data_IF_774621559631
#
_entry.id   IF_774621559631
#
_cell.length_a   1.000
_cell.length_b   1.000
_cell.length_c   1.000
_cell.angle_alpha   90.00
_cell.angle_beta   90.00
_cell.angle_gamma   90.00
#
_symmetry.space_group_name_H-M   'P 1'
#
loop_
_entity.id
_entity.type
_entity.pdbx_description
1 polymer ?
#
# COMPACT_ATOMS: atom_id res chain seq x y z
N UNK A 1 20.15 18.40 22.23
CA UNK A 1 19.01 16.99 22.20
C UNK A 1 18.10 17.21 21.07
N UNK A 2 17.02 18.43 21.80
CA UNK A 2 15.98 18.68 21.39
C UNK A 2 15.96 18.95 19.90
N UNK A 3 16.97 19.80 19.49
CA UNK A 3 17.14 19.73 17.94
C UNK A 3 17.31 18.62 16.94
N UNK A 4 18.27 17.77 17.31
CA UNK A 4 18.66 16.71 17.13
C UNK A 4 17.24 15.72 17.11
N UNK A 5 16.31 15.60 17.84
CA UNK A 5 15.13 15.06 17.79
C UNK A 5 13.71 15.65 16.64
N UNK A 6 14.02 17.10 17.08
CA UNK A 6 13.26 17.58 15.89
C UNK A 6 13.29 16.91 14.36
N UNK A 7 14.79 17.40 13.67
CA UNK A 7 15.47 16.60 12.76
C UNK A 7 15.03 15.41 12.08
N UNK A 8 15.01 14.37 13.50
CA UNK A 8 14.33 12.74 13.40
C UNK A 8 15.65 12.28 13.27
N UNK A 9 16.06 12.72 14.25
CA UNK A 9 18.06 11.58 14.63
C UNK A 9 17.40 10.21 15.28
N UNK A 10 17.70 9.46 14.88
CA UNK A 10 17.80 7.77 15.81
C UNK A 10 18.61 8.52 17.19
N UNK A 11 17.47 8.07 18.32
CA UNK A 11 18.00 8.50 19.87
C UNK A 11 19.90 7.82 19.75
N UNK A 12 19.85 6.64 18.92
CA UNK A 12 21.44 6.32 19.30
C UNK A 12 22.58 7.12 18.71
N UNK A 13 22.01 7.66 18.04
CA UNK A 13 23.05 8.52 16.74
C UNK A 13 23.47 9.64 17.62
N UNK A 14 22.00 9.82 17.95
CA UNK A 14 22.07 11.54 19.10
C UNK A 14 22.96 10.90 20.44
N UNK A 15 22.63 9.59 20.57
CA UNK A 15 23.61 9.21 22.03
C UNK A 15 25.07 9.39 21.33
N UNK A 16 25.67 8.70 20.31
CA UNK A 16 26.94 9.02 20.23
C UNK A 16 27.48 10.61 20.27
N UNK A 17 26.34 11.65 19.04
CA UNK A 17 27.02 13.18 19.58
C UNK A 17 26.97 13.57 20.38
N UNK A 18 25.78 13.38 21.41
CA UNK A 18 26.09 13.46 23.16
C UNK A 18 27.31 12.69 23.79
N UNK A 19 28.08 12.19 23.33
CA UNK A 19 29.00 11.40 23.84
C UNK A 19 28.65 10.23 24.90
N UNK A 20 27.30 10.11 25.18
CA UNK A 20 26.96 9.14 26.34
C UNK A 20 26.09 7.67 25.77
N UNK A 21 25.72 7.06 26.87
CA UNK A 21 25.50 5.70 26.61
C UNK A 21 23.64 6.46 26.14
N UNK A 22 22.90 5.45 25.35
CA UNK A 22 21.47 5.93 25.19
C UNK A 22 20.95 5.45 26.47
N UNK A 23 20.97 5.07 27.57
CA UNK A 23 20.55 4.71 29.00
C UNK A 23 20.51 6.03 29.08
N UNK A 24 21.95 6.41 29.58
CA UNK A 24 21.93 8.18 29.97
C UNK A 24 21.29 9.15 29.54
N UNK A 25 21.18 9.05 27.98
CA UNK A 25 20.31 9.58 27.28
C UNK A 25 18.77 9.40 27.61
N UNK A 26 18.48 8.69 27.57
CA UNK A 26 17.10 8.73 28.06
C UNK A 26 16.55 9.19 29.76
N UNK A 27 17.74 8.83 30.65
CA UNK A 27 17.56 9.54 31.58
C UNK A 27 17.55 11.07 31.94
N UNK A 28 18.24 11.40 31.04
CA UNK A 28 18.75 12.89 31.39
C UNK A 28 17.68 13.89 30.50
N UNK A 29 17.85 13.13 29.00
CA UNK A 29 16.97 14.05 28.03
C UNK A 29 15.63 13.51 27.66
N UNK A 30 15.25 13.19 28.13
CA UNK A 30 13.52 12.18 27.68
C UNK A 30 12.85 12.97 27.10
N UNK A 31 12.35 14.12 28.01
CA UNK A 31 11.42 15.45 27.79
C UNK A 31 11.66 16.24 26.46
N UNK A 32 13.33 16.24 26.68
CA UNK A 32 13.62 16.81 24.89
C UNK A 32 13.32 15.70 23.82
N UNK A 33 13.97 14.26 24.33
CA UNK A 33 13.32 13.70 22.99
C UNK A 33 11.69 13.45 22.85
N UNK A 34 11.27 13.44 23.85
CA UNK A 34 9.37 13.36 23.60
C UNK A 34 8.90 14.47 22.83
N UNK A 35 8.97 15.84 23.75
CA UNK A 35 8.87 17.19 22.64
C UNK A 35 9.72 17.49 21.36
N UNK A 36 10.44 16.87 20.67
CA UNK A 36 11.65 17.12 19.91
C UNK A 36 10.54 16.18 18.61
N UNK A 37 10.42 15.36 18.92
CA UNK A 37 9.41 14.31 18.34
C UNK A 37 7.70 14.87 17.83
N UNK A 38 7.35 15.41 19.10
CA UNK A 38 6.02 15.90 19.17
C UNK A 38 5.75 16.90 17.96
N UNK A 39 7.31 18.04 17.95
CA UNK A 39 7.07 19.17 17.50
C UNK A 39 7.91 18.71 15.93
N UNK A 40 8.59 18.28 15.47
CA UNK A 40 8.73 17.38 14.04
C UNK A 40 7.46 17.40 13.23
N UNK A 41 6.53 16.63 14.10
CA UNK A 41 5.73 15.93 13.72
C UNK A 41 4.28 17.05 13.44
N UNK A 42 4.65 17.94 14.18
CA UNK A 42 3.30 18.79 14.40
C UNK A 42 4.10 19.96 12.76
N UNK A 43 5.10 20.26 13.04
CA UNK A 43 5.93 21.00 12.02
C UNK A 43 5.56 20.22 10.23
N UNK A 44 5.60 19.02 9.94
CA UNK A 44 5.41 18.89 9.10
C UNK A 44 3.72 18.44 8.93
N UNK A 45 2.92 17.96 9.59
CA UNK A 45 1.66 18.37 9.30
C UNK A 45 1.02 19.50 9.03
N UNK A 46 2.03 20.61 9.90
CA UNK A 46 1.67 22.02 9.27
C UNK A 46 1.76 22.17 7.43
N UNK A 47 3.06 21.92 7.22
CA UNK A 47 3.37 22.10 6.12
C UNK A 47 2.37 21.34 5.22
N UNK A 48 1.85 20.22 5.03
CA UNK A 48 0.88 19.17 5.22
C UNK A 48 -0.72 19.57 4.71
N UNK A 49 -0.73 20.73 5.84
CA UNK A 49 -2.22 21.64 5.78
C UNK A 49 -2.70 22.40 4.76
N UNK A 50 -0.92 23.18 4.85
CA UNK A 50 -0.87 24.30 3.94
C UNK A 50 -0.52 23.83 2.63
N UNK A 51 -0.40 22.57 2.29
CA UNK A 51 -0.10 21.92 0.95
C UNK A 51 -1.52 21.83 0.33
N UNK A 52 -2.49 21.30 1.59
CA UNK A 52 -4.07 20.51 1.14
C UNK A 52 -4.64 22.11 0.70
N UNK A 53 -4.50 22.94 1.66
CA UNK A 53 -5.21 24.03 1.25
C UNK A 53 -4.84 25.14 -0.39
N UNK A 54 -3.78 24.38 -0.61
CA UNK A 54 -2.86 25.06 -1.59
C UNK A 54 -3.47 23.73 -3.33
N UNK A 55 -4.25 23.25 -2.88
CA UNK A 55 -4.88 22.13 -3.95
C UNK A 55 -4.36 20.76 -3.94
N UNK A 56 -3.23 20.55 -3.00
CA UNK A 56 -2.53 19.30 -3.04
C UNK A 56 -3.27 18.24 -3.06
N UNK A 57 -3.97 17.20 -3.96
CA UNK A 57 -4.93 16.86 -3.71
C UNK A 57 -4.46 14.82 -2.95
N UNK A 58 -2.70 14.83 -3.10
CA UNK A 58 -2.44 13.94 -2.09
C UNK A 58 -2.95 14.03 -0.81
N UNK A 59 -2.30 15.46 -0.44
CA UNK A 59 -1.82 16.22 1.02
C UNK A 59 -3.55 15.72 1.87
N UNK A 60 -4.96 16.71 0.69
CA UNK A 60 -6.22 16.53 1.29
C UNK A 60 -6.51 14.81 1.26
N UNK A 61 -6.33 13.74 0.31
CA UNK A 61 -6.69 12.76 0.73
C UNK A 61 -6.16 11.89 1.57
N UNK A 62 -4.43 12.24 1.69
CA UNK A 62 -4.01 11.85 3.31
C UNK A 62 -4.87 12.16 4.78
N UNK A 63 -5.02 13.58 4.66
CA UNK A 63 -5.88 14.18 5.61
C UNK A 63 -6.69 12.95 5.97
N UNK A 64 -7.94 13.03 4.97
CA UNK A 64 -8.85 12.88 4.54
C UNK A 64 -9.02 11.25 5.36
N UNK A 65 -7.80 10.42 4.93
CA UNK A 65 -7.83 8.95 5.59
C UNK A 65 -7.23 9.15 7.00
N UNK A 66 -6.63 9.83 6.87
CA UNK A 66 -5.71 9.51 8.67
C UNK A 66 -5.80 10.66 9.39
N UNK A 67 -6.82 11.69 9.33
CA UNK A 67 -7.32 12.61 11.15
C UNK A 67 -8.33 12.83 10.66
N UNK A 68 -9.53 12.38 9.86
CA UNK A 68 -10.62 12.87 9.14
C UNK A 68 -11.53 11.61 9.91
N UNK A 69 -10.82 10.52 9.81
CA UNK A 69 -11.21 9.09 9.93
C UNK A 69 -12.10 8.69 9.17
N UNK A 70 -11.70 9.19 7.68
CA UNK A 70 -12.65 8.22 6.40
C UNK A 70 -12.37 6.99 6.43
N UNK A 71 -12.95 6.05 6.66
CA UNK A 71 -13.06 4.96 6.47
C UNK A 71 -13.87 4.12 4.87
N UNK A 72 -13.27 4.12 4.00
CA UNK A 72 -14.03 2.95 2.73
C UNK A 72 -14.72 2.20 3.81
N UNK A 73 -15.80 1.86 3.30
CA UNK A 73 -16.71 1.27 4.24
C UNK A 73 -16.07 -0.14 3.83
N UNK A 74 -16.40 -1.35 4.94
CA UNK A 74 -15.34 -2.57 5.10
C UNK A 74 -16.18 -3.04 3.72
N UNK A 75 -15.59 -3.52 2.89
CA UNK A 75 -15.66 -4.48 1.78
C UNK A 75 -16.37 -5.32 2.57
N UNK A 76 -17.54 -5.94 2.80
CA UNK A 76 -18.44 -7.04 3.00
C UNK A 76 -17.87 -8.17 1.63
N UNK A 77 -16.88 -9.00 2.08
CA UNK A 77 -16.75 -10.28 1.46
C UNK A 77 -18.14 -11.16 1.26
N UNK A 78 -18.68 -10.23 0.59
CA UNK A 78 -20.14 -10.99 -0.18
C UNK A 78 -20.27 -10.62 -1.52
N UNK A 79 -19.38 -10.80 -2.53
CA UNK A 79 -19.09 -11.35 -4.11
C UNK A 79 -18.03 -11.81 -4.20
N UNK A 80 -17.57 -12.72 -3.57
CA UNK A 80 -16.95 -14.29 -4.70
C UNK A 80 -18.22 -14.56 -5.28
N UNK A 81 -18.95 -14.31 -5.96
CA UNK A 81 -19.55 -15.22 -6.73
C UNK A 81 -19.91 -15.14 -8.11
N UNK A 82 -18.97 -15.60 -9.14
CA UNK A 82 -18.51 -16.23 -10.38
C UNK A 82 -17.40 -15.18 -10.61
N UNK A 83 -16.17 -15.38 -10.31
CA UNK A 83 -15.41 -14.72 -11.08
C UNK A 83 -15.00 -16.52 -11.78
N UNK A 84 -15.30 -16.27 -13.53
CA UNK A 84 -14.84 -16.81 -14.69
C UNK A 84 -13.33 -18.41 -13.72
N UNK A 85 -13.80 -19.41 -13.16
CA UNK A 85 -12.46 -20.23 -13.07
C UNK A 85 -11.97 -20.34 -14.69
N UNK A 86 -10.88 -20.28 -14.58
CA UNK A 86 -10.04 -20.26 -15.90
C UNK A 86 -10.34 -21.05 -16.64
N UNK A 87 -10.93 -21.91 -17.29
CA UNK A 87 -11.70 -23.22 -17.96
C UNK A 87 -9.63 -23.65 -18.49
N UNK A 88 -9.55 -25.11 -17.17
CA UNK A 88 -8.25 -25.32 -17.44
C UNK A 88 -7.45 -25.81 -18.86
N UNK A 89 -6.44 -25.89 -18.82
CA UNK A 89 -6.07 -25.84 -20.56
C UNK A 89 -6.14 -26.37 -20.98
N UNK A 90 -6.24 -28.09 -20.30
CA UNK A 90 -6.20 -29.31 -20.55
C UNK A 90 -7.88 -29.57 -21.69
N UNK A 91 -8.83 -28.71 -21.11
CA UNK A 91 -10.35 -28.41 -21.23
C UNK A 91 -10.47 -27.25 -22.76
N UNK A 92 -9.75 -26.23 -22.83
CA UNK A 92 -9.33 -25.67 -23.89
C UNK A 92 -8.94 -26.43 -25.04
N UNK A 93 -7.84 -26.84 -24.98
CA UNK A 93 -7.37 -28.09 -25.95
C UNK A 93 -8.39 -29.14 -26.54
N UNK A 94 -8.79 -30.16 -25.79
CA UNK A 94 -9.82 -30.66 -25.87
C UNK A 94 -10.88 -30.25 -26.71
N UNK A 95 -11.41 -29.27 -26.32
CA UNK A 95 -12.81 -28.37 -27.03
C UNK A 95 -12.35 -28.22 -28.55
N UNK A 96 -10.73 -27.86 -28.51
CA UNK A 96 -10.06 -27.46 -30.05
C UNK A 96 -10.00 -28.72 -30.76
N UNK A 97 -9.56 -29.52 -30.06
CA UNK A 97 -9.44 -30.93 -30.64
C UNK A 97 -10.58 -31.63 -30.95
N UNK A 98 -11.58 -31.26 -30.46
CA UNK A 98 -13.09 -31.93 -30.83
C UNK A 98 -13.75 -30.89 -31.88
N UNK A 99 -13.21 -30.01 -31.92
CA UNK A 99 -13.84 -28.74 -33.20
C UNK A 99 -12.92 -29.23 -34.90
N UNK A 100 -11.76 -29.66 -34.43
CA UNK A 100 -10.94 -30.09 -35.40
C UNK A 100 -11.75 -31.33 -36.10
N UNK A 101 -11.93 -32.71 -35.23
CA UNK A 101 -12.48 -34.00 -35.53
C UNK A 101 -13.59 -33.30 -36.29
N UNK A 102 -14.44 -32.54 -36.13
CA UNK A 102 -15.70 -32.00 -37.18
C UNK A 102 -15.37 -31.89 -38.45
N UNK A 103 -14.31 -30.82 -38.49
CA UNK A 103 -13.90 -30.49 -39.71
C UNK A 103 -13.58 -31.74 -40.62
N UNK A 104 -12.67 -32.47 -40.06
CA UNK A 104 -12.09 -33.63 -41.21
C UNK A 104 -13.30 -34.38 -41.44
N UNK A 105 -14.58 -34.53 -40.77
CA UNK A 105 -15.40 -35.57 -40.87
C UNK A 105 -16.18 -35.13 -42.18
N UNK A 106 -16.10 -33.92 -42.65
CA UNK A 106 -17.30 -33.49 -43.06
C UNK A 106 -16.04 -33.22 -44.93
N UNK A 107 -15.13 -33.46 -44.82
CA UNK A 107 -14.36 -33.77 -46.25
C UNK A 107 -14.67 -34.85 -46.68
N UNK A 108 -14.95 -36.15 -46.30
CA UNK A 108 -15.21 -37.48 -46.77
C UNK A 108 -16.76 -37.65 -47.10
N UNK A 109 -17.39 -37.37 -47.39
CA UNK A 109 -18.79 -37.23 -47.66
C UNK A 109 -18.89 -36.68 -48.85
N UNK A 110 -18.22 -36.51 -50.09
CA UNK A 110 -18.83 -36.46 -51.47
C UNK A 110 -19.04 -37.60 -52.24
N UNK A 111 -20.04 -38.04 -52.32
CA UNK A 111 -20.54 -39.30 -53.56
C UNK A 111 -19.79 -39.14 -54.45
N UNK A 112 -19.05 -40.17 -54.84
CA UNK A 112 -18.10 -40.31 -55.90
C UNK A 112 -19.65 -40.30 -57.02
N UNK A 113 -19.36 -39.66 -58.42
CA UNK A 113 -20.39 -40.22 -59.35
C UNK A 113 -22.19 -39.99 -59.48
#
# INVERSE_FOLDING_TARGET
MRQLAIVGLPQDDIAKLARCSPKTLRKHFRRELDEGGAEANALVAGFLFQAAKAGNVAAQIFWLKTRSRWQPPAETSADTAKADTPESDDKIIENMKARMRLIEKDDDNDPIA
#
